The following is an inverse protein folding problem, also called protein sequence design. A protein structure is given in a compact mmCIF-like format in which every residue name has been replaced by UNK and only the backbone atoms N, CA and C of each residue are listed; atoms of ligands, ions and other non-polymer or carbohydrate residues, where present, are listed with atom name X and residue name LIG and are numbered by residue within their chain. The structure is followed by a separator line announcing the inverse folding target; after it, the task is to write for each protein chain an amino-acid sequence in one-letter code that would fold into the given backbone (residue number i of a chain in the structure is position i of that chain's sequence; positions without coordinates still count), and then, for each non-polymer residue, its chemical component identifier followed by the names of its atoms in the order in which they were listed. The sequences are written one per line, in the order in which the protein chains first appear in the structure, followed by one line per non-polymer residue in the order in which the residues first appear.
data_IF_013816802240
#
_entry.id   IF_013816802240
#
_cell.length_a   1.000
_cell.length_b   1.000
_cell.length_c   1.000
_cell.angle_alpha   90.00
_cell.angle_beta   90.00
_cell.angle_gamma   90.00
#
_symmetry.space_group_name_H-M   'P 1'
#
loop_
_entity.id
_entity.type
_entity.pdbx_description
1 polymer ?
#
# COMPACT_ATOMS: atom_id res chain seq x y z
N UNK A 1 14.75 28.73 1.80
CA UNK A 1 14.33 27.04 1.95
C UNK A 1 14.51 26.23 1.28
N UNK A 2 14.95 24.48 1.97
CA UNK A 2 15.38 23.74 1.39
C UNK A 2 14.28 22.97 0.75
N UNK A 3 14.71 22.32 -0.14
CA UNK A 3 13.41 21.77 -0.92
C UNK A 3 13.10 20.28 -1.13
N UNK A 4 13.11 19.09 -1.08
CA UNK A 4 13.08 17.99 -1.66
C UNK A 4 11.64 17.68 -2.24
N UNK A 5 12.03 17.26 -3.58
CA UNK A 5 11.29 16.85 -5.07
C UNK A 5 10.80 15.77 -5.08
N UNK A 6 9.83 14.53 -4.78
CA UNK A 6 10.03 13.34 -5.14
C UNK A 6 8.62 13.34 -6.43
N UNK A 7 9.71 12.27 -7.44
CA UNK A 7 8.52 11.83 -8.73
C UNK A 7 8.08 10.67 -8.28
N UNK A 8 6.84 9.90 -8.98
CA UNK A 8 6.91 8.70 -8.93
C UNK A 8 7.42 7.61 -10.15
N UNK A 9 8.43 7.12 -8.92
CA UNK A 9 8.59 5.63 -9.88
C UNK A 9 7.94 4.72 -10.57
N UNK A 10 8.52 4.01 -11.36
CA UNK A 10 7.76 3.18 -12.16
C UNK A 10 7.32 1.92 -11.82
N UNK A 11 7.58 2.13 -10.46
CA UNK A 11 7.45 0.84 -9.69
C UNK A 11 5.44 0.98 -9.32
N UNK A 12 5.09 -0.17 -8.89
CA UNK A 12 3.61 -0.30 -8.57
C UNK A 12 3.55 0.17 -7.31
N UNK A 13 1.65 0.84 -7.22
CA UNK A 13 1.81 1.99 -6.29
C UNK A 13 1.83 1.48 -4.72
N UNK A 14 2.33 0.33 -4.10
CA UNK A 14 2.56 -0.13 -2.98
C UNK A 14 3.87 0.25 -2.49
N UNK A 15 5.11 0.18 -3.59
CA UNK A 15 6.23 1.20 -3.79
C UNK A 15 6.44 2.57 -3.63
N UNK A 16 5.25 2.75 -4.48
CA UNK A 16 5.26 4.55 -4.53
C UNK A 16 4.74 5.42 -3.52
N UNK A 17 3.78 4.36 -2.88
CA UNK A 17 2.91 5.24 -1.43
C UNK A 17 4.11 4.82 -0.61
N UNK A 18 5.10 3.97 -0.12
CA UNK A 18 6.17 3.95 0.77
C UNK A 18 7.11 4.47 0.36
N UNK A 19 7.83 5.01 -0.73
CA UNK A 19 8.57 5.79 -1.29
C UNK A 19 8.24 7.40 -0.93
N UNK A 20 6.94 7.90 -1.43
CA UNK A 20 6.54 8.97 -0.86
C UNK A 20 6.29 9.24 0.57
N UNK A 21 5.72 8.24 1.40
CA UNK A 21 6.09 8.98 2.77
C UNK A 21 7.43 8.62 3.80
N UNK A 22 8.23 8.05 3.15
CA UNK A 22 9.39 7.61 3.35
C UNK A 22 10.71 9.14 3.09
N UNK A 23 10.29 9.91 2.45
CA UNK A 23 10.38 11.16 1.19
C UNK A 23 10.04 12.24 2.29
N UNK A 24 8.78 11.87 2.48
CA UNK A 24 8.23 13.07 3.72
C UNK A 24 8.70 13.22 4.89
N UNK A 25 8.80 11.94 5.62
CA UNK A 25 9.44 11.42 6.81
C UNK A 25 10.96 12.27 6.72
N UNK A 26 11.67 11.91 5.27
CA UNK A 26 13.14 12.40 5.41
C UNK A 26 12.83 14.22 5.42
N UNK A 27 11.98 14.73 4.94
CA UNK A 27 12.03 16.26 4.68
C UNK A 27 11.42 16.81 6.09
N UNK A 28 10.70 16.35 7.11
CA UNK A 28 10.58 16.82 8.40
C UNK A 28 11.84 16.97 9.02
N UNK A 29 12.22 15.54 9.26
CA UNK A 29 13.79 15.17 10.20
C UNK A 29 15.02 16.48 9.56
N UNK A 30 14.75 16.72 8.28
CA UNK A 30 15.71 17.65 7.68
C UNK A 30 15.10 19.10 7.48
N UNK A 31 14.05 19.31 7.81
CA UNK A 31 13.52 20.32 8.09
C UNK A 31 13.33 21.04 6.29
N UNK A 32 13.05 20.09 5.75
CA UNK A 32 12.83 20.83 4.26
C UNK A 32 11.49 20.79 3.61
N UNK A 33 10.76 21.65 3.00
CA UNK A 33 9.79 21.84 2.28
C UNK A 33 9.73 21.11 1.51
N UNK A 34 8.73 19.63 1.57
CA UNK A 34 8.18 18.81 0.05
C UNK A 34 7.35 19.22 -0.76
N UNK A 35 7.84 18.87 -1.88
CA UNK A 35 6.76 19.01 -3.26
C UNK A 35 7.02 17.35 -3.87
N UNK A 36 5.54 16.92 -4.18
CA UNK A 36 5.57 15.41 -4.74
C UNK A 36 4.92 15.56 -6.40
N UNK A 37 5.83 15.13 -7.20
CA UNK A 37 5.14 15.39 -8.29
C UNK A 37 5.14 14.31 -9.42
N UNK A 38 3.43 13.46 -8.71
CA UNK A 38 2.92 12.24 -9.35
C UNK A 38 2.36 12.70 -10.03
N UNK A 39 2.43 12.24 -11.54
CA UNK A 39 1.50 13.25 -12.61
C UNK A 39 1.49 11.55 -13.30
N UNK A 40 1.78 10.34 -12.79
CA UNK A 40 1.66 9.39 -13.71
C UNK A 40 0.91 7.79 -13.16
N UNK A 41 -0.06 7.24 -13.58
CA UNK A 41 -0.66 7.58 -15.24
C UNK A 41 -1.88 8.67 -14.85
N UNK A 42 -2.28 9.05 -13.63
CA UNK A 42 -3.01 10.65 -13.71
C UNK A 42 -2.44 11.01 -12.18
N UNK A 43 -2.70 12.56 -11.76
CA UNK A 43 -2.03 13.19 -11.18
C UNK A 43 -2.49 12.60 -9.53
N UNK A 44 -1.78 12.28 -8.91
CA UNK A 44 -2.02 11.68 -7.30
C UNK A 44 -2.98 12.51 -6.59
N UNK A 45 -3.23 14.00 -6.71
CA UNK A 45 -4.05 14.64 -6.02
C UNK A 45 -5.71 14.75 -6.95
N UNK A 46 -5.53 14.12 -7.94
CA UNK A 46 -6.52 13.97 -8.71
C UNK A 46 -7.95 13.04 -7.48
N UNK A 47 -7.35 11.83 -6.86
CA UNK A 47 -7.51 10.64 -5.38
C UNK A 47 -7.62 11.10 -4.18
N UNK A 48 -5.90 11.43 -4.24
CA UNK A 48 -5.44 11.89 -2.63
C UNK A 48 -4.57 13.96 -3.01
N UNK A 49 -5.54 14.38 -2.81
CA UNK A 49 -5.29 16.07 -2.58
C UNK A 49 -4.54 15.99 -1.20
N UNK A 50 -4.02 17.13 -1.49
CA UNK A 50 -3.73 18.03 -0.15
C UNK A 50 -4.20 17.64 1.00
N UNK A 51 -3.99 17.37 2.56
CA UNK A 51 -4.57 17.88 3.82
C UNK A 51 -4.55 18.80 4.16
N UNK A 52 -3.37 18.91 5.43
CA UNK A 52 -2.82 19.58 6.34
C UNK A 52 -1.36 20.09 5.46
N UNK A 53 -0.66 20.19 4.44
CA UNK A 53 0.62 20.09 3.87
C UNK A 53 -0.18 20.31 2.23
N UNK A 54 -0.05 21.48 1.76
CA UNK A 54 0.26 21.93 0.48
C UNK A 54 1.34 21.09 -0.46
N UNK A 55 1.77 20.07 -0.79
CA UNK A 55 2.50 18.91 -1.80
C UNK A 55 2.48 19.35 -2.90
N UNK A 56 1.58 19.60 -3.63
CA UNK A 56 0.93 19.79 -5.06
C UNK A 56 1.51 20.82 -6.06
N UNK A 57 2.67 21.90 -5.74
CA UNK A 57 2.95 22.51 -6.68
C UNK A 57 3.77 22.17 -7.51
N UNK A 58 3.56 22.28 -8.82
CA UNK A 58 4.12 22.38 -10.00
C UNK A 58 5.71 22.71 -9.83
N UNK A 59 6.35 21.90 -10.23
CA UNK A 59 8.15 22.12 -10.30
C UNK A 59 8.64 23.55 -11.40
N UNK A 60 7.81 23.56 -12.46
CA UNK A 60 7.73 24.93 -13.24
C UNK A 60 7.22 26.27 -12.53
N UNK A 61 6.07 25.98 -11.41
CA UNK A 61 5.95 27.39 -11.37
C UNK A 61 6.75 27.77 -10.00
N UNK A 62 7.44 26.70 -8.92
CA UNK A 62 8.63 27.26 -8.20
C UNK A 62 9.55 28.07 -8.67
N UNK A 63 10.31 28.29 -10.27
CA UNK A 63 11.47 28.97 -10.42
C UNK A 63 12.07 28.45 -9.94
N UNK A 64 12.42 27.28 -9.29
CA UNK A 64 13.62 26.21 -8.94
C UNK A 64 13.94 25.67 -10.23
N UNK A 65 15.27 25.10 -10.60
CA UNK A 65 15.69 24.25 -11.49
C UNK A 65 16.19 22.68 -10.89
N UNK A 66 16.20 21.92 -11.58
CA UNK A 66 15.87 20.54 -11.60
C UNK A 66 17.71 20.30 -11.75
N UNK A 67 18.12 19.84 -10.68
CA UNK A 67 19.45 18.95 -11.36
C UNK A 67 19.09 17.28 -10.62
N UNK A 68 19.30 16.87 -11.85
CA UNK A 68 19.46 15.22 -11.56
C UNK A 68 20.76 14.91 -10.33
N UNK A 69 20.23 14.71 -9.30
CA UNK A 69 21.48 14.08 -8.11
C UNK A 69 21.62 12.56 -8.17
N UNK A 70 22.75 12.14 -7.48
CA UNK A 70 23.05 10.83 -7.62
C UNK A 70 22.02 9.84 -6.67
N UNK A 71 21.59 8.40 -6.88
CA UNK A 71 21.12 7.51 -6.29
C UNK A 71 21.81 7.49 -5.21
N UNK A 72 20.65 7.64 -3.91
CA UNK A 72 21.10 7.35 -3.00
C UNK A 72 20.85 5.98 -2.73
N UNK A 73 21.61 5.29 -2.09
CA UNK A 73 21.64 3.98 -1.84
C UNK A 73 21.48 4.06 0.15
N UNK A 74 20.54 3.85 0.53
CA UNK A 74 20.58 3.70 1.79
C UNK A 74 21.00 3.00 2.94
N UNK A 75 21.83 2.07 2.40
CA UNK A 75 22.10 1.16 3.12
C UNK A 75 23.72 1.54 3.09
N UNK A 76 23.89 2.30 2.40
CA UNK A 76 24.92 3.34 2.99
C UNK A 76 24.96 4.24 3.81
N UNK A 77 23.82 4.91 4.14
CA UNK A 77 23.66 5.22 5.35
C UNK A 77 23.39 5.06 6.80
N UNK A 78 24.70 5.21 7.28
CA UNK A 78 25.00 4.54 9.03
C UNK A 78 24.35 5.30 9.85
N UNK A 79 23.96 6.72 9.88
CA UNK A 79 23.54 7.95 10.94
C UNK A 79 22.98 9.45 10.06
N UNK A 80 21.68 9.91 10.27
CA UNK A 80 21.14 10.47 9.67
C UNK A 80 22.10 12.10 9.98
N UNK A 81 23.02 11.90 10.93
CA UNK A 81 23.83 13.22 11.38
C UNK A 81 25.57 13.19 10.62
N UNK A 82 25.34 11.64 9.60
CA UNK A 82 26.86 12.13 8.70
C UNK A 82 26.44 12.90 7.75
N UNK A 83 27.82 14.00 7.68
CA UNK A 83 28.13 14.74 7.32
C UNK A 83 27.70 14.29 5.47
N UNK A 84 27.85 13.03 5.07
CA UNK A 84 27.48 12.25 3.75
C UNK A 84 26.34 12.82 3.50
N UNK A 85 25.10 12.54 4.49
CA UNK A 85 24.07 12.75 4.67
C UNK A 85 23.66 14.08 4.32
N UNK A 86 24.20 15.26 4.87
CA UNK A 86 23.93 16.30 4.47
C UNK A 86 24.55 16.73 3.43
N UNK A 87 25.67 16.57 2.88
CA UNK A 87 26.62 16.48 1.54
C UNK A 87 25.91 16.01 0.64
N UNK A 88 24.89 15.07 0.55
CA UNK A 88 24.12 14.34 -0.38
C UNK A 88 22.42 15.18 -0.52
N UNK A 89 22.63 15.81 0.03
CA UNK A 89 21.20 16.79 0.55
C UNK A 89 21.40 18.21 0.67
N UNK A 90 23.22 18.55 0.56
CA UNK A 90 23.48 20.10 0.68
C UNK A 90 23.54 20.85 -0.17
N UNK A 91 22.92 20.53 -1.36
CA UNK A 91 22.36 21.06 -2.27
C UNK A 91 21.20 21.86 -2.26
N UNK A 92 21.36 23.08 -2.33
CA UNK A 92 19.78 24.30 -2.33
C UNK A 92 18.78 23.54 -3.08
N UNK A 93 18.88 22.44 -3.50
CA UNK A 93 18.70 22.04 -5.11
C UNK A 93 17.59 20.47 -5.19
N UNK A 94 16.89 20.75 -5.98
CA UNK A 94 15.72 20.12 -6.12
C UNK A 94 16.55 18.02 -6.17
N UNK A 95 15.40 17.65 -5.24
CA UNK A 95 16.25 16.01 -4.62
C UNK A 95 14.97 15.26 -5.36
N UNK A 96 15.29 14.54 -6.41
CA UNK A 96 14.41 13.47 -7.05
C UNK A 96 15.58 12.38 -6.60
N UNK A 97 15.41 11.36 -5.28
CA UNK A 97 16.03 10.54 -5.27
C UNK A 97 15.52 9.61 -6.40
N UNK A 98 16.69 8.79 -6.42
CA UNK A 98 16.37 7.07 -6.97
C UNK A 98 16.87 6.47 -5.65
N UNK A 99 15.76 5.91 -4.66
CA UNK A 99 16.12 5.37 -3.46
C UNK A 99 16.25 4.31 -3.91
N UNK A 100 17.34 3.67 -3.78
CA UNK A 100 18.15 2.32 -3.57
C UNK A 100 18.19 1.64 -2.12
N UNK A 101 17.87 0.63 -2.48
CA UNK A 101 17.86 -0.16 -1.05
C UNK A 101 17.18 0.32 -0.02
N UNK A 102 17.20 -1.01 1.12
CA UNK A 102 15.51 -0.67 2.12
C UNK A 102 15.70 0.58 2.67
N UNK A 103 14.88 1.62 2.01
CA UNK A 103 15.25 2.70 3.16
C UNK A 103 13.94 2.43 4.31
N UNK A 104 13.22 1.46 4.66
CA UNK A 104 12.35 1.10 5.33
C UNK A 104 13.15 0.42 6.74
N UNK A 105 14.39 -0.02 6.16
CA UNK A 105 15.38 -0.48 6.74
C UNK A 105 16.51 0.81 7.79
N UNK A 106 16.52 1.21 6.82
CA UNK A 106 17.34 2.94 6.92
C UNK A 106 16.63 3.37 8.70
N UNK A 107 15.43 4.22 7.38
CA UNK A 107 14.70 4.72 8.70
C UNK A 107 13.91 4.16 9.96
N UNK A 108 13.87 2.56 10.11
CA UNK A 108 13.91 1.92 11.44
C UNK A 108 15.19 2.18 12.02
N UNK A 109 16.03 2.08 11.28
CA UNK A 109 17.43 2.01 12.34
C UNK A 109 17.58 3.61 12.97
N UNK A 110 17.13 4.57 12.28
CA UNK A 110 16.72 5.67 12.64
C UNK A 110 16.19 6.12 13.65
N UNK A 111 14.86 5.79 13.33
CA UNK A 111 13.84 5.85 14.41
C UNK A 111 14.25 5.05 15.94
N UNK A 112 15.19 4.14 16.09
CA UNK A 112 15.53 3.30 17.17
C UNK A 112 16.72 4.20 17.66
N UNK A 113 17.63 5.24 17.06
CA UNK A 113 18.12 6.18 17.55
C UNK A 113 17.39 7.75 18.10
N UNK A 114 16.97 8.13 17.83
CA UNK A 114 16.70 9.61 18.52
C UNK A 114 15.20 10.07 17.84
N UNK A 115 13.99 9.17 17.70
CA UNK A 115 12.75 9.43 17.73
C UNK A 115 12.00 8.96 19.13
N UNK A 116 11.76 9.54 20.00
CA UNK A 116 10.71 8.79 21.12
C UNK A 116 9.14 9.18 20.86
N UNK A 117 8.99 9.26 19.62
CA UNK A 117 7.65 9.82 19.34
C UNK A 117 6.90 7.86 18.39
N UNK A 118 7.71 7.48 17.80
CA UNK A 118 6.73 6.49 17.04
C UNK A 118 6.95 5.18 17.52
N UNK A 119 5.88 4.07 17.94
CA UNK A 119 5.95 2.97 18.65
C UNK A 119 6.00 1.78 17.45
N UNK A 120 5.98 2.07 16.27
CA UNK A 120 6.46 1.29 15.32
C UNK A 120 6.36 2.01 13.88
N UNK A 121 7.03 1.52 13.04
CA UNK A 121 7.28 2.19 11.69
C UNK A 121 6.22 2.13 10.83
N UNK A 122 5.11 1.19 10.55
CA UNK A 122 3.99 1.27 9.90
C UNK A 122 2.97 2.24 10.34
N UNK A 123 2.73 2.54 11.66
CA UNK A 123 1.89 3.65 12.13
C UNK A 123 2.75 5.13 12.28
N UNK A 124 4.15 5.02 12.01
CA UNK A 124 4.27 6.65 11.94
C UNK A 124 4.16 6.70 10.34
N UNK A 125 4.54 5.69 9.68
CA UNK A 125 4.24 6.13 8.00
C UNK A 125 2.43 6.31 7.71
N UNK A 126 1.50 5.48 8.72
CA UNK A 126 0.50 6.04 8.90
C UNK A 126 -0.02 7.29 9.05
N UNK A 127 0.63 7.97 9.94
CA UNK A 127 0.56 9.41 10.80
C UNK A 127 0.92 10.20 9.39
N UNK A 128 2.10 10.04 8.49
CA UNK A 128 2.23 11.00 7.63
C UNK A 128 1.37 10.78 6.38
N UNK A 129 1.02 9.74 6.42
CA UNK A 129 -0.19 9.34 5.25
C UNK A 129 -1.59 10.17 5.53
N UNK A 130 -1.99 10.40 6.78
CA UNK A 130 -3.25 11.02 7.32
C UNK A 130 -2.48 12.86 7.05
N UNK A 131 -1.46 12.77 7.23
CA UNK A 131 -1.17 14.22 7.19
C UNK A 131 -0.98 15.07 6.38
N UNK A 132 -0.03 14.40 4.91
CA UNK A 132 -0.28 14.24 3.25
C UNK A 132 -1.61 14.74 2.63
N UNK A 133 -2.32 13.22 2.93
CA UNK A 133 -3.17 13.40 1.95
C UNK A 133 -4.63 13.18 2.61
N UNK A 134 -5.71 13.40 2.48
CA UNK A 134 -6.71 13.28 2.50
C UNK A 134 -8.14 12.70 0.93
N UNK A 135 -8.37 11.98 1.11
CA UNK A 135 -9.52 11.12 0.09
C UNK A 135 -10.47 12.55 -0.68
N UNK A 136 -10.01 12.04 -1.86
CA UNK A 136 -10.79 12.90 -2.94
C UNK A 136 -12.45 12.76 -2.65
N UNK A 137 -13.30 13.89 -3.08
CA UNK A 137 -14.69 13.51 -3.43
C UNK A 137 -14.80 12.31 -4.25
N UNK A 138 -14.24 12.01 -5.73
CA UNK A 138 -14.72 11.06 -6.11
C UNK A 138 -13.78 9.85 -5.12
N UNK A 139 -13.14 9.88 -4.59
CA UNK A 139 -13.08 8.40 -4.21
C UNK A 139 -13.60 8.26 -3.03
N UNK A 140 -13.95 9.16 -2.00
CA UNK A 140 -15.19 9.16 -1.38
C UNK A 140 -16.15 8.76 -1.27
N UNK A 141 -16.98 9.40 -2.35
CA UNK A 141 -18.18 8.86 -3.18
C UNK A 141 -18.44 7.50 -3.53
N UNK A 142 -17.40 6.94 -4.13
CA UNK A 142 -16.85 5.76 -5.09
C UNK A 142 -16.82 4.50 -3.34
N UNK A 143 -16.51 4.93 -2.51
CA UNK A 143 -16.15 4.11 -1.35
C UNK A 143 -17.69 4.04 -0.98
N UNK A 144 -18.10 4.53 -0.86
CA UNK A 144 -19.51 5.03 0.09
C UNK A 144 -20.54 4.41 -0.43
N UNK A 145 -20.82 4.63 -1.80
CA UNK A 145 -21.42 3.43 -2.74
C UNK A 145 -20.33 1.82 -2.96
N UNK A 146 -19.65 1.51 -2.98
CA UNK A 146 -19.55 0.51 -3.07
C UNK A 146 -19.07 -0.41 -1.87
N UNK A 147 -19.04 0.18 -0.64
CA UNK A 147 -19.74 -0.17 0.94
C UNK A 147 -20.93 -0.38 0.97
N UNK A 148 -22.06 0.42 0.52
CA UNK A 148 -23.61 -0.38 0.37
C UNK A 148 -23.76 -1.41 -0.40
N UNK A 149 -23.31 -1.19 -1.81
CA UNK A 149 -23.47 -2.32 -2.52
C UNK A 149 -22.36 -3.95 -2.32
N UNK A 150 -21.45 -3.98 -1.52
CA UNK A 150 -21.00 -5.36 -1.12
C UNK A 150 -21.52 -5.40 0.22
N UNK A 151 -22.17 -4.52 0.56
CA UNK A 151 -22.30 -4.97 1.78
C UNK A 151 -21.90 -4.94 3.40
N UNK A 152 -20.67 -4.02 3.10
CA UNK A 152 -19.55 -3.84 4.42
C UNK A 152 -20.44 -3.49 5.76
N UNK A 153 -21.81 -2.65 5.32
CA UNK A 153 -22.51 -1.87 6.22
C UNK A 153 -23.10 -2.65 7.20
N UNK A 154 -23.44 -3.57 6.91
CA UNK A 154 -24.39 -4.60 7.74
C UNK A 154 -23.81 -6.05 8.30
N UNK A 155 -22.56 -5.99 7.41
CA UNK A 155 -22.01 -7.49 7.78
C UNK A 155 -20.21 -7.29 8.50
N UNK A 156 -19.79 -8.18 9.29
CA UNK A 156 -18.18 -8.31 9.73
C UNK A 156 -17.71 -8.82 8.20
N UNK A 157 -16.95 -7.86 7.68
CA UNK A 157 -15.69 -7.73 6.59
C UNK A 157 -14.57 -8.49 6.86
N UNK A 158 -14.23 -10.07 6.64
CA UNK A 158 -13.01 -10.41 6.43
C UNK A 158 -12.35 -10.04 5.02
N UNK A 159 -11.19 -9.27 4.79
CA UNK A 159 -10.45 -9.03 3.56
C UNK A 159 -9.43 -9.90 3.82
N UNK A 160 -9.55 -10.21 2.18
CA UNK A 160 -8.94 -11.32 2.08
C UNK A 160 -7.86 -10.71 0.40
N UNK A 161 -6.35 -10.66 0.39
CA UNK A 161 -5.93 -10.33 -0.14
C UNK A 161 -4.44 -11.50 -1.15
N UNK A 162 -5.36 -11.40 -2.37
CA UNK A 162 -4.60 -12.65 -3.19
C UNK A 162 -3.77 -12.06 -4.04
N UNK A 163 -1.99 -11.89 -4.02
CA UNK A 163 -1.03 -11.55 -4.86
C UNK A 163 -0.78 -12.71 -5.70
N UNK A 164 -0.83 -12.52 -7.21
CA UNK A 164 0.25 -13.87 -8.28
C UNK A 164 1.48 -12.94 -8.82
N UNK A 165 1.51 -11.78 -9.10
CA UNK A 165 2.84 -11.14 -9.06
C UNK A 165 2.64 -11.02 -10.96
N UNK A 166 3.75 -10.34 -11.14
CA UNK A 166 4.01 -9.67 -12.50
C UNK A 166 3.07 -11.44 -13.61
N UNK A 167 3.21 -12.86 -12.67
CA UNK A 167 3.17 -13.70 -13.73
C UNK A 167 1.49 -13.83 -14.68
N UNK A 168 0.79 -12.96 -13.72
CA UNK A 168 -0.63 -12.77 -14.22
C UNK A 168 -0.73 -11.81 -15.64
N UNK A 169 0.38 -10.98 -15.63
CA UNK A 169 0.39 -9.65 -16.57
C UNK A 169 1.94 -10.41 -17.89
N UNK A 170 2.27 -11.40 -17.63
CA UNK A 170 3.64 -11.19 -18.31
C UNK A 170 3.29 -12.94 -18.79
N UNK A 171 2.61 -14.01 -18.41
CA UNK A 171 2.53 -15.53 -18.63
C UNK A 171 3.65 -15.94 -18.57
N UNK A 172 4.60 -15.54 -17.32
CA UNK A 172 5.80 -16.06 -16.96
C UNK A 172 5.72 -17.21 -16.12
N UNK A 173 5.99 -18.22 -16.43
CA UNK A 173 5.42 -19.44 -15.39
C UNK A 173 6.64 -19.42 -14.41
N UNK A 174 7.57 -19.20 -14.80
CA UNK A 174 9.31 -19.12 -14.43
C UNK A 174 9.22 -18.03 -13.01
N UNK A 175 7.83 -16.90 -13.00
CA UNK A 175 7.91 -16.31 -11.42
C UNK A 175 8.02 -17.28 -10.25
N UNK A 176 8.37 -16.51 -9.33
CA UNK A 176 8.39 -17.54 -8.22
C UNK A 176 7.24 -17.01 -7.47
N UNK A 177 6.59 -15.80 -7.58
CA UNK A 177 5.15 -15.47 -7.02
C UNK A 177 3.70 -16.09 -7.91
N UNK A 178 4.44 -17.31 -8.37
CA UNK A 178 3.00 -17.94 -9.41
C UNK A 178 2.21 -18.77 -8.85
N UNK A 179 1.12 -18.49 -8.26
CA UNK A 179 0.64 -19.60 -7.13
C UNK A 179 -0.28 -20.65 -7.54
N UNK A 180 -0.07 -22.28 -7.54
CA UNK A 180 -0.56 -23.30 -7.71
C UNK A 180 -1.86 -22.92 -7.36
N UNK A 181 -2.70 -24.02 -7.92
CA UNK A 181 -3.78 -24.81 -7.54
C UNK A 181 -3.89 -24.68 -5.56
N UNK A 182 -3.39 -25.29 -5.52
CA UNK A 182 -3.07 -25.72 -4.33
C UNK A 182 -2.58 -24.28 -2.95
N UNK A 183 -1.97 -23.55 -3.32
CA UNK A 183 -1.97 -22.58 -2.76
C UNK A 183 -2.99 -21.59 -2.71
N UNK A 184 -3.44 -21.43 -3.66
CA UNK A 184 -4.82 -20.64 -3.58
C UNK A 184 -6.00 -21.39 -2.99
N UNK A 185 -6.17 -22.83 -2.76
CA UNK A 185 -6.68 -23.60 -2.16
C UNK A 185 -6.60 -23.35 -0.62
N UNK A 186 -5.17 -23.34 -0.15
CA UNK A 186 -4.79 -23.31 1.09
C UNK A 186 -5.38 -22.02 2.19
N UNK A 187 -5.32 -20.52 0.91
CA UNK A 187 -5.54 -19.14 1.24
C UNK A 187 -6.94 -19.14 1.71
N UNK A 188 -7.87 -20.09 0.86
CA UNK A 188 -9.39 -19.76 0.60
C UNK A 188 -9.95 -20.68 2.24
N UNK A 189 -9.19 -21.95 2.48
CA UNK A 189 -9.38 -22.72 3.54
C UNK A 189 -8.83 -22.07 4.79
N UNK A 190 -7.53 -21.74 4.74
CA UNK A 190 -7.19 -20.51 6.07
C UNK A 190 -8.55 -19.36 6.11
N UNK A 191 -9.00 -18.99 4.89
CA UNK A 191 -10.56 -17.91 5.15
C UNK A 191 -11.45 -18.41 5.98
N UNK A 192 -12.17 -19.84 5.39
CA UNK A 192 -13.00 -20.39 6.22
C UNK A 192 -12.60 -20.75 7.39
N UNK A 193 -11.56 -21.29 7.94
CA UNK A 193 -11.16 -21.32 9.69
C UNK A 193 -11.34 -19.92 10.29
N UNK A 194 -10.73 -18.50 9.56
CA UNK A 194 -10.84 -17.42 10.65
C UNK A 194 -12.24 -17.18 10.34
N UNK A 195 -13.36 -17.08 9.61
CA UNK A 195 -14.74 -17.35 9.22
C UNK A 195 -15.72 -17.69 10.51
N UNK A 196 -15.16 -19.13 10.54
CA UNK A 196 -15.69 -20.20 11.50
C UNK A 196 -15.23 -19.56 13.24
N UNK A 197 -14.18 -18.69 13.66
CA UNK A 197 -13.68 -18.23 14.52
C UNK A 197 -14.43 -16.85 14.68
N UNK A 198 -14.67 -16.31 14.04
CA UNK A 198 -15.67 -14.90 13.57
C UNK A 198 -16.93 -15.38 13.99
N UNK A 199 -17.46 -16.32 13.30
CA UNK A 199 -18.46 -16.86 14.13
C UNK A 199 -18.89 -17.19 15.39
N UNK A 200 -18.25 -18.15 15.77
CA UNK A 200 -18.24 -18.57 17.36
C UNK A 200 -17.63 -16.97 18.09
N UNK A 201 -17.18 -16.35 17.66
CA UNK A 201 -16.78 -15.40 19.13
C UNK A 201 -17.83 -14.64 18.88
N UNK A 202 -17.93 -14.05 17.72
CA UNK A 202 -19.46 -12.70 18.06
C UNK A 202 -21.15 -13.71 17.72
N UNK A 203 -20.83 -14.77 17.72
CA UNK A 203 -22.21 -15.51 17.70
C UNK A 203 -23.47 -15.03 16.41
N UNK A 204 -22.55 -14.69 15.51
CA UNK A 204 -22.92 -14.39 14.08
C UNK A 204 -22.84 -14.99 12.50
N UNK A 205 -24.03 -15.04 11.56
CA UNK A 205 -23.51 -15.46 10.33
C UNK A 205 -23.64 -14.01 9.10
N UNK A 206 -23.33 -13.09 9.54
CA UNK A 206 -23.60 -11.90 8.82
C UNK A 206 -21.97 -11.19 8.13
N UNK A 207 -20.87 -12.44 7.13
CA UNK A 207 -20.30 -12.55 7.39
C UNK A 207 -19.88 -12.47 5.66
N UNK A 208 -19.00 -11.30 5.34
CA UNK A 208 -18.76 -11.16 3.81
C UNK A 208 -17.20 -11.33 3.99
N UNK A 209 -16.61 -11.84 2.69
CA UNK A 209 -15.36 -11.92 2.33
C UNK A 209 -15.12 -11.23 1.19
N UNK A 210 -14.00 -9.50 1.17
CA UNK A 210 -14.19 -8.36 0.32
C UNK A 210 -12.28 -9.51 -0.35
N UNK A 211 -12.34 -10.06 -1.57
CA UNK A 211 -11.74 -10.15 -2.28
C UNK A 211 -10.72 -9.22 -3.16
N UNK A 212 -9.06 -8.55 -2.91
CA UNK A 212 -8.51 -8.03 -3.30
C UNK A 212 -7.75 -8.83 -4.03
N UNK A 213 -7.62 -8.97 -5.18
CA UNK A 213 -6.67 -9.85 -6.29
C UNK A 213 -6.37 -9.24 -7.44
N UNK A 214 -4.82 -9.89 -7.67
CA UNK A 214 -4.76 -8.84 -8.80
C UNK A 214 -4.57 -10.01 -10.30
N UNK A 215 -5.77 -11.20 -10.72
CA UNK A 215 -6.16 -11.91 -11.37
C UNK A 215 -7.88 -12.32 -11.27
N UNK A 216 -7.99 -12.18 -12.18
CA UNK A 216 -9.70 -12.33 -12.85
C UNK A 216 -9.94 -14.05 -12.86
N UNK A 217 -9.27 -14.79 -12.56
CA UNK A 217 -9.04 -16.02 -12.49
C UNK A 217 -9.57 -16.26 -11.07
N UNK A 218 -8.99 -16.00 -10.24
CA UNK A 218 -9.09 -16.31 -8.50
C UNK A 218 -10.23 -15.59 -8.13
N UNK A 219 -10.92 -14.34 -8.64
CA UNK A 219 -12.14 -13.56 -7.99
C UNK A 219 -13.42 -14.96 -8.85
N UNK A 220 -12.93 -15.50 -10.26
CA UNK A 220 -14.11 -15.24 -10.21
C UNK A 220 -14.35 -17.67 -9.89
N UNK A 221 -13.24 -18.16 -9.38
CA UNK A 221 -12.89 -19.25 -8.66
C UNK A 221 -13.44 -18.54 -7.38
N UNK A 222 -13.37 -17.79 -6.80
CA UNK A 222 -13.67 -18.03 -5.78
C UNK A 222 -15.26 -17.31 -5.12
N UNK A 223 -15.78 -16.90 -6.61
CA UNK A 223 -17.11 -17.01 -6.83
C UNK A 223 -18.12 -17.66 -6.82
N UNK A 224 -17.35 -18.63 -7.91
CA UNK A 224 -17.80 -19.98 -8.27
C UNK A 224 -18.12 -21.11 -6.84
N UNK A 225 -16.77 -21.22 -6.41
CA UNK A 225 -16.40 -21.89 -5.13
C UNK A 225 -17.28 -21.55 -3.63
N UNK A 226 -17.46 -20.44 -3.46
CA UNK A 226 -18.20 -20.09 -2.09
C UNK A 226 -19.13 -18.95 -2.54
N UNK A 227 -19.41 -18.79 -3.20
CA UNK A 227 -20.82 -18.44 -3.77
C UNK A 227 -21.07 -16.49 -3.33
N UNK A 228 -22.41 -16.17 -3.69
CA UNK A 228 -22.64 -14.73 -2.69
C UNK A 228 -22.08 -13.78 -1.66
N UNK A 229 -20.97 -14.56 -0.68
CA UNK A 229 -20.24 -13.89 0.21
C UNK A 229 -19.16 -13.52 -0.21
N UNK A 230 -18.63 -13.75 -1.51
CA UNK A 230 -17.55 -13.47 -2.01
C UNK A 230 -17.76 -12.17 -3.04
N UNK A 231 -17.15 -10.81 -2.10
CA UNK A 231 -17.80 -9.49 -2.82
C UNK A 231 -15.68 -9.39 -3.83
N UNK A 232 -15.70 -8.40 -4.81
CA UNK A 232 -14.34 -7.98 -4.99
C UNK A 232 -14.89 -7.17 -5.69
N UNK A 233 -14.22 -5.82 -6.50
CA UNK A 233 -14.04 -5.24 -7.04
C UNK A 233 -14.27 -5.28 -8.99
N UNK A 234 -15.54 -5.15 -9.53
CA UNK A 234 -15.10 -5.28 -11.21
C UNK A 234 -13.97 -4.28 -11.78
N UNK A 235 -13.20 -4.15 -12.59
CA UNK A 235 -12.28 -2.77 -12.83
C UNK A 235 -10.98 -3.49 -13.51
N UNK A 236 -10.73 -2.63 -14.32
CA UNK A 236 -8.96 -3.32 -15.42
C UNK A 236 -7.78 -3.79 -13.77
N UNK A 237 -7.48 -4.57 -13.71
CA UNK A 237 -6.45 -5.24 -13.64
C UNK A 237 -5.34 -4.85 -14.43
N UNK A 238 -4.38 -3.94 -13.87
CA UNK A 238 -3.39 -3.25 -14.75
C UNK A 238 -2.36 -3.42 -13.88
N UNK A 239 -1.26 -3.04 -14.42
CA UNK A 239 -0.11 -2.82 -13.47
C UNK A 239 0.40 -1.49 -13.67
N UNK A 240 0.52 -0.85 -13.04
CA UNK A 240 0.57 0.79 -13.28
C UNK A 240 2.33 1.06 -13.98
N UNK A 241 2.79 0.45 -13.72
CA UNK A 241 4.18 0.53 -14.32
C UNK A 241 4.40 0.18 -15.99
N UNK A 242 3.11 -0.51 -16.46
CA UNK A 242 2.21 -0.77 -17.78
C UNK A 242 1.60 -0.87 -18.18
N UNK A 243 0.66 0.26 -17.96
CA UNK A 243 -0.95 0.99 -18.71
C UNK A 243 -1.16 -0.08 -19.92
N UNK A 244 -2.68 -0.20 -19.84
CA UNK A 244 -3.04 -0.53 -21.28
C UNK A 244 -3.07 0.36 -21.90
N UNK A 245 -2.75 0.35 -23.48
CA UNK A 245 -2.93 1.32 -24.09
C UNK A 245 -4.40 2.00 -23.73
N UNK A 246 -4.59 3.34 -23.99
CA UNK A 246 -6.35 4.07 -23.73
C UNK A 246 -7.08 3.63 -22.53
N UNK A 247 -6.39 3.23 -21.59
CA UNK A 247 -6.51 3.76 -19.88
C UNK A 247 -5.82 4.25 -19.27
N UNK A 248 -6.49 5.94 -19.46
CA UNK A 248 -6.05 7.08 -18.84
C UNK A 248 -5.27 6.93 -17.45
N UNK A 249 -6.49 6.10 -16.58
CA UNK A 249 -6.38 5.75 -15.18
C UNK A 249 -5.31 4.76 -14.85
N UNK A 250 -5.34 3.93 -15.90
CA UNK A 250 -4.14 2.54 -15.49
C UNK A 250 -4.77 1.78 -14.24
N UNK A 251 -6.05 2.05 -13.63
CA UNK A 251 -6.55 0.89 -12.57
C UNK A 251 -6.23 1.61 -11.11
N UNK A 252 -5.61 2.88 -11.53
CA UNK A 252 -5.38 3.68 -10.32
C UNK A 252 -6.47 3.78 -9.42
N UNK A 253 -7.69 4.46 -9.71
CA UNK A 253 -8.89 4.39 -8.94
C UNK A 253 -9.28 2.88 -8.84
N UNK A 254 -9.19 1.74 -8.86
CA UNK A 254 -9.75 0.64 -8.64
C UNK A 254 -8.88 0.40 -7.47
N UNK A 255 -7.44 0.41 -7.42
CA UNK A 255 -6.18 -0.22 -6.97
C UNK A 255 -6.60 0.41 -5.32
N UNK A 256 -6.76 1.97 -5.60
CA UNK A 256 -7.16 2.84 -4.42
C UNK A 256 -8.57 2.29 -3.46
N UNK A 257 -9.28 2.24 -4.30
CA UNK A 257 -10.37 1.33 -3.91
C UNK A 257 -10.22 0.37 -2.95
N UNK A 258 -9.74 -0.69 -3.26
CA UNK A 258 -9.27 -1.98 -2.72
C UNK A 258 -8.70 -1.86 -1.70
N UNK A 259 -7.58 -0.90 -1.59
CA UNK A 259 -6.69 -0.11 -0.25
C UNK A 259 -7.54 0.31 0.66
N UNK A 260 -8.81 1.39 0.45
CA UNK A 260 -9.25 1.42 1.37
C UNK A 260 -10.57 0.41 1.97
N UNK A 261 -11.01 -0.39 1.04
CA UNK A 261 -11.85 -1.61 1.38
C UNK A 261 -11.36 -2.91 2.81
N UNK A 262 -9.76 -2.98 2.21
CA UNK A 262 -9.04 -3.73 2.68
C UNK A 262 -9.21 -3.21 4.10
N UNK A 263 -8.75 -1.97 4.28
CA UNK A 263 -8.63 -1.14 5.19
C UNK A 263 -9.41 -0.87 6.22
N UNK A 264 -10.57 -0.76 5.58
CA UNK A 264 -11.93 -1.20 6.24
C UNK A 264 -12.32 -2.53 6.88
N UNK A 265 -11.89 -3.27 6.47
CA UNK A 265 -12.39 -4.70 6.51
C UNK A 265 -11.85 -4.98 8.16
N UNK A 266 -12.73 -5.32 8.71
CA UNK A 266 -13.04 -6.08 10.11
C UNK A 266 -11.89 -6.96 10.19
N UNK A 267 -11.14 -8.27 9.69
CA UNK A 267 -10.43 -8.92 9.68
C UNK A 267 -9.57 -8.68 8.29
N UNK A 268 -8.22 -8.73 8.06
CA UNK A 268 -7.65 -9.12 7.41
C UNK A 268 -6.11 -10.37 7.08
N UNK A 269 -6.44 -10.98 5.65
CA UNK A 269 -5.93 -12.26 5.38
C UNK A 269 -5.04 -11.21 4.33
N UNK A 270 -3.01 -11.62 4.60
CA UNK A 270 -2.75 -11.81 3.46
C UNK A 270 -2.11 -12.61 3.18
N UNK A 271 -2.18 -13.27 1.79
CA UNK A 271 -1.77 -14.42 1.50
C UNK A 271 -0.10 -14.68 1.17
N UNK A 272 0.66 -13.64 0.67
CA UNK A 272 1.76 -13.33 0.33
C UNK A 272 2.15 -12.14 0.93
N UNK A 273 3.76 -12.02 1.32
CA UNK A 273 4.01 -10.73 1.42
C UNK A 273 4.23 -9.82 -0.42
N UNK A 274 3.43 -8.31 0.06
CA UNK A 274 3.01 -7.81 -1.15
C UNK A 274 3.25 -6.30 -0.31
N UNK A 275 3.59 -5.40 -1.75
CA UNK A 275 3.43 -4.05 -1.10
C UNK A 275 2.38 -3.47 -1.36
N UNK A 276 1.21 -3.80 -1.89
CA UNK A 276 0.18 -3.68 -1.66
C UNK A 276 -0.54 -3.56 -0.03
N UNK A 277 -0.12 -4.60 0.17
CA UNK A 277 -0.63 -5.35 1.54
C UNK A 277 0.45 -4.31 3.04
N UNK A 278 1.93 -3.95 2.38
CA UNK A 278 2.42 -2.64 3.38
C UNK A 278 1.38 -1.46 3.24
N UNK A 279 0.67 -1.08 2.15
CA UNK A 279 -0.03 -0.01 2.01
C UNK A 279 -0.86 -0.07 2.69
N UNK A 280 -1.51 -0.76 2.85
CA UNK A 280 -3.08 -1.04 3.50
C UNK A 280 -2.80 -0.66 5.24
N UNK A 281 -1.63 -1.56 5.60
CA UNK A 281 -1.09 -1.49 6.88
C UNK A 281 -0.81 0.18 6.80
N UNK A 282 -0.04 1.06 6.40
CA UNK A 282 0.13 2.38 6.74
C UNK A 282 -1.20 2.98 6.77
N UNK A 283 -1.81 2.64 6.08
CA UNK A 283 -3.36 3.61 6.34
C UNK A 283 -3.99 3.21 7.08
N UNK A 284 -4.11 2.10 7.76
CA UNK A 284 -4.67 1.36 9.49
C UNK A 284 -3.92 1.93 9.99
N UNK A 285 -2.88 2.73 10.16
CA UNK A 285 -1.95 3.17 11.25
C UNK A 285 -1.24 1.77 11.66
N UNK A 286 -0.57 1.35 11.33
CA UNK A 286 0.07 0.05 11.43
C UNK A 286 -1.05 -0.82 12.50
N UNK A 287 -2.39 -0.74 12.40
CA UNK A 287 -3.26 -1.18 13.45
C UNK A 287 -3.24 -3.07 12.78
N UNK A 288 -2.83 -4.06 13.92
CA UNK A 288 -1.97 -5.76 13.54
C UNK A 288 -3.60 -6.34 13.47
N UNK A 289 -3.88 -6.07 12.64
CA UNK A 289 -5.61 -7.11 12.53
C UNK A 289 -5.05 -7.92 11.27
N UNK A 290 -3.60 -8.35 10.89
CA UNK A 290 -2.99 -9.00 9.64
C UNK A 290 -2.60 -10.55 9.87
N UNK A 291 -2.95 -11.52 8.92
CA UNK A 291 -2.92 -13.01 9.08
C UNK A 291 -2.27 -13.09 7.75
N UNK A 292 -1.20 -13.42 8.04
CA UNK A 292 0.34 -13.67 6.73
C UNK A 292 0.04 -15.27 6.93
N UNK A 293 -0.06 -15.56 5.61
CA UNK A 293 -0.03 -17.45 5.18
C UNK A 293 1.35 -17.67 4.97
N UNK A 294 1.80 -16.89 4.07
CA UNK A 294 3.35 -17.36 3.70
C UNK A 294 4.32 -16.85 4.19
N UNK A 295 5.07 -17.31 5.47
CA UNK A 295 6.30 -16.71 5.88
C UNK A 295 7.31 -18.10 5.45
N UNK A 296 8.45 -17.37 5.01
CA UNK A 296 8.85 -18.67 4.44
C UNK A 296 9.12 -20.05 4.37
N UNK A 297 8.13 -19.62 3.38
CA UNK A 297 7.53 -21.04 2.38
C UNK A 297 6.64 -22.10 3.44
N UNK A 298 6.43 -21.47 4.68
CA UNK A 298 5.71 -22.59 5.16
C UNK A 298 4.51 -22.21 5.38
N UNK A 299 3.63 -22.48 5.23
CA UNK A 299 1.97 -22.47 5.14
C UNK A 299 1.26 -22.18 6.72
N UNK A 300 1.12 -21.84 7.12
CA UNK A 300 0.88 -21.76 8.36
C UNK A 300 0.01 -20.03 8.72
N UNK A 301 -1.55 -20.70 8.77
CA UNK A 301 -2.86 -20.45 9.05
C UNK A 301 -2.70 -19.57 10.28
N UNK A 302 -2.09 -18.04 10.56
CA UNK A 302 -2.12 -17.46 11.97
C UNK A 302 -2.75 -16.67 12.36
N UNK A 303 -3.78 -17.31 13.07
CA UNK A 303 -4.87 -16.82 13.49
C UNK A 303 -4.65 -15.41 14.34
N UNK A 304 -5.80 -14.06 14.00
CA UNK A 304 -5.15 -12.96 14.46
C UNK A 304 -5.70 -12.71 16.19
N UNK A 305 -4.39 -12.53 16.56
CA UNK A 305 -4.55 -12.33 18.01
C UNK A 305 -6.20 -11.72 18.53
N UNK A 306 -6.82 -10.84 18.32
CA UNK A 306 -7.90 -10.49 18.40
C UNK A 306 -8.89 -11.74 18.43
N UNK A 307 -8.73 -12.71 17.92
CA UNK A 307 -10.05 -14.24 17.90
C UNK A 307 -8.97 -15.26 18.29
N UNK A 308 -7.45 -15.11 18.81
CA UNK A 308 -6.88 -16.40 19.51
C UNK A 308 -8.18 -16.20 21.21
N UNK A 309 -8.49 -17.76 22.06
CA UNK A 309 -8.85 -17.55 22.83
C UNK A 309 -7.28 -17.55 24.24
#
# INVERSE_FOLDING_TARGET
NKFLIVTCSAAGWGNRLRELLCVFHLAVITKRVIIIDCNQPVPLDKYLPPRYVKWNYRVNETGLSIRHGYVIDFNEIKNITDTKVEKLLNYSVEFNPGLRGSFYIALANLIKYDLPIWPNVPQMLGCDFYYLFKKSDVLENRLRQLKAELGFIDNIVLGIHIREGDSVFHHNKGDKRYKNAEDIRNAFNCATKVENKIKDKYNTTKIIWFLAADSDKRKTYAKEKYGSKVKYLDGPIEHIGHPMKGNEDAGQLTMLLDYFLMQESDFKLYTSPSTFDDAVEYISLGKPTVMQLFYRNQLSCKMPKSLEI
#
